data_IF_800093180840
#
_entry.id   IF_800093180840
#
_cell.length_a   1.000
_cell.length_b   1.000
_cell.length_c   1.000
_cell.angle_alpha   90.00
_cell.angle_beta   90.00
_cell.angle_gamma   90.00
#
_symmetry.space_group_name_H-M   'P 1'
#
loop_
_entity.id
_entity.type
_entity.pdbx_description
1 polymer ?
#
# COMPACT_ATOMS: atom_id res chain seq x y z
N UNK A 1 -1.22 16.35 -19.71
CA UNK A 1 -2.25 16.60 -19.38
C UNK A 1 -1.97 16.68 -17.67
N UNK A 2 -1.71 16.71 -16.77
CA UNK A 2 -1.48 16.68 -15.37
C UNK A 2 -1.01 18.27 -15.28
N UNK A 3 0.45 18.70 -15.96
CA UNK A 3 0.60 19.77 -16.31
C UNK A 3 -0.55 21.04 -16.40
N UNK A 4 -1.05 20.87 -17.72
CA UNK A 4 -2.16 21.83 -18.25
C UNK A 4 -3.09 21.82 -17.25
N UNK A 5 -3.91 20.93 -16.95
CA UNK A 5 -4.82 20.66 -15.40
C UNK A 5 -4.42 21.43 -14.30
N UNK A 6 -3.18 21.27 -13.51
CA UNK A 6 -2.77 22.07 -12.53
C UNK A 6 -2.60 23.91 -13.04
N UNK A 7 -2.50 23.86 -14.28
CA UNK A 7 -1.92 25.60 -14.66
C UNK A 7 -3.53 25.83 -15.26
N UNK A 8 -4.47 25.28 -15.55
CA UNK A 8 -5.58 25.41 -15.50
C UNK A 8 -6.45 26.11 -14.90
N UNK A 9 -6.22 25.16 -13.35
CA UNK A 9 -6.50 25.29 -12.30
C UNK A 9 -6.39 26.79 -11.65
N UNK A 10 -5.15 26.70 -11.50
CA UNK A 10 -4.03 27.77 -11.36
C UNK A 10 -4.85 29.07 -12.01
N UNK A 11 -5.05 29.36 -13.23
CA UNK A 11 -5.41 30.19 -13.93
C UNK A 11 -6.79 30.69 -13.77
N UNK A 12 -7.50 29.61 -13.06
CA UNK A 12 -9.09 30.11 -12.59
C UNK A 12 -9.23 30.41 -11.03
N UNK A 13 -8.30 30.39 -10.47
CA UNK A 13 -8.02 31.19 -9.71
C UNK A 13 -8.17 30.15 -7.88
N UNK A 14 -7.87 29.19 -8.24
CA UNK A 14 -7.56 27.93 -7.52
C UNK A 14 -6.49 28.72 -6.49
N UNK A 15 -6.90 29.07 -5.06
CA UNK A 15 -6.56 29.94 -4.05
C UNK A 15 -5.47 28.43 -3.13
N UNK A 16 -4.87 29.30 -2.55
CA UNK A 16 -4.05 28.59 -1.72
C UNK A 16 -5.17 27.89 -0.60
N UNK A 17 -5.35 26.73 -0.05
CA UNK A 17 -5.88 26.40 1.21
C UNK A 17 -4.83 25.81 2.10
N UNK A 18 -5.35 27.06 3.28
CA UNK A 18 -4.69 26.52 4.72
C UNK A 18 -5.20 25.24 5.06
N UNK A 19 -3.77 24.45 5.24
CA UNK A 19 -3.55 23.06 5.37
C UNK A 19 -4.57 22.74 6.85
N UNK A 20 -5.28 21.74 6.92
CA UNK A 20 -5.61 20.95 8.03
C UNK A 20 -4.85 20.93 8.86
N UNK A 21 -4.49 21.80 10.07
CA UNK A 21 -3.72 21.14 11.05
C UNK A 21 -3.73 19.82 11.92
N UNK A 22 -5.22 19.64 11.95
CA UNK A 22 -5.57 18.11 12.66
C UNK A 22 -4.64 16.78 12.00
N UNK A 23 -5.45 17.28 10.32
CA UNK A 23 -4.78 16.10 9.66
C UNK A 23 -2.93 15.83 9.84
N UNK A 24 -2.10 17.31 10.03
CA UNK A 24 -0.78 17.42 9.84
C UNK A 24 -0.40 16.58 11.30
N UNK A 25 -0.76 17.21 12.23
CA UNK A 25 -0.85 16.83 13.54
C UNK A 25 -0.84 14.61 13.48
N UNK A 26 -2.16 14.62 13.04
CA UNK A 26 -2.29 13.15 13.12
C UNK A 26 -1.21 12.17 12.17
N UNK A 27 -0.44 13.00 11.18
CA UNK A 27 0.59 12.45 10.24
C UNK A 27 1.75 12.23 10.91
N UNK A 28 2.09 13.37 11.80
CA UNK A 28 3.10 13.57 12.23
C UNK A 28 3.24 12.48 13.66
N UNK A 29 1.96 12.55 14.32
CA UNK A 29 1.87 11.27 15.05
C UNK A 29 2.25 9.96 14.87
N UNK A 30 1.70 9.94 13.41
CA UNK A 30 1.80 8.31 12.84
C UNK A 30 3.07 8.24 12.53
N UNK A 31 3.55 8.94 11.86
CA UNK A 31 5.35 9.31 11.37
C UNK A 31 5.98 8.31 12.66
N UNK A 32 5.83 9.20 13.71
CA UNK A 32 6.57 9.02 14.53
C UNK A 32 6.46 7.87 15.90
N UNK A 33 5.05 7.46 15.83
CA UNK A 33 4.38 6.14 16.24
C UNK A 33 5.88 5.42 16.55
N UNK A 34 6.49 4.45 15.79
CA UNK A 34 7.39 3.20 15.89
C UNK A 34 8.88 4.04 16.77
N UNK A 35 9.15 5.45 17.49
CA UNK A 35 9.52 5.92 18.33
C UNK A 35 9.78 5.62 19.53
N UNK A 36 7.98 5.45 20.15
CA UNK A 36 7.42 5.15 20.94
C UNK A 36 7.17 3.46 21.14
N UNK A 37 7.49 2.71 20.69
CA UNK A 37 7.22 1.18 20.24
C UNK A 37 8.12 0.50 20.49
N UNK A 38 8.22 -0.94 21.40
CA UNK A 38 9.36 -2.06 21.71
C UNK A 38 10.33 -1.94 20.39
N UNK A 39 11.25 -1.90 19.99
CA UNK A 39 12.21 -2.35 18.55
C UNK A 39 11.44 -4.01 18.23
N UNK A 40 11.41 -3.68 16.93
CA UNK A 40 11.08 -5.68 16.32
C UNK A 40 11.70 -5.59 15.26
N UNK A 41 11.52 -7.04 14.79
CA UNK A 41 12.16 -7.28 13.36
C UNK A 41 11.55 -6.64 12.12
N UNK A 42 11.15 -5.83 11.96
CA UNK A 42 10.60 -4.97 10.13
C UNK A 42 11.50 -5.68 9.21
N UNK A 43 12.53 -6.44 8.95
CA UNK A 43 13.19 -7.38 7.90
C UNK A 43 12.55 -8.44 7.71
N UNK A 44 12.15 -9.60 9.05
CA UNK A 44 10.81 -10.11 9.09
C UNK A 44 9.92 -10.21 7.96
N UNK A 45 9.07 -9.30 8.55
CA UNK A 45 7.84 -8.51 8.12
C UNK A 45 8.20 -8.45 6.74
N UNK A 46 9.01 -7.70 6.50
CA UNK A 46 9.60 -7.31 4.65
C UNK A 46 9.29 -8.41 3.82
N UNK A 47 10.48 -9.34 4.91
CA UNK A 47 10.82 -10.32 4.02
C UNK A 47 8.96 -11.37 3.17
N UNK A 48 8.55 -11.48 5.07
CA UNK A 48 7.25 -12.26 4.54
C UNK A 48 6.15 -11.65 3.88
N UNK A 49 6.29 -10.22 3.41
CA UNK A 49 5.61 -8.99 2.90
C UNK A 49 6.13 -10.13 1.41
N UNK A 50 7.02 -10.16 0.91
CA UNK A 50 7.67 -9.95 -0.52
C UNK A 50 7.33 -11.57 -0.88
N UNK A 51 7.66 -12.31 -0.06
CA UNK A 51 7.14 -14.32 0.56
C UNK A 51 5.39 -14.31 -0.37
N UNK A 52 4.99 -13.78 0.70
CA UNK A 52 3.14 -13.21 0.47
C UNK A 52 2.66 -12.70 -0.77
N UNK A 53 3.24 -11.85 -1.31
CA UNK A 53 3.10 -10.91 -2.75
C UNK A 53 3.44 -11.66 -3.60
N UNK A 54 4.71 -12.71 -3.86
CA UNK A 54 4.92 -13.65 -4.64
C UNK A 54 4.33 -14.88 -4.96
N UNK A 55 3.69 -15.72 -3.64
CA UNK A 55 3.34 -16.47 -3.60
C UNK A 55 1.79 -16.59 -4.43
N UNK A 56 1.18 -15.75 -3.28
CA UNK A 56 -0.39 -15.66 -3.50
C UNK A 56 -1.05 -14.65 -4.30
N UNK A 57 0.01 -13.23 -4.47
CA UNK A 57 -0.87 -12.68 -5.43
C UNK A 57 0.29 -12.08 -6.77
N UNK A 58 1.29 -12.97 -7.34
CA UNK A 58 2.23 -13.10 -8.24
C UNK A 58 1.72 -12.88 -9.35
N UNK A 59 2.23 -13.51 -10.73
CA UNK A 59 1.65 -13.64 -12.14
C UNK A 59 0.39 -14.70 -11.80
N UNK A 60 0.84 -15.67 -11.66
CA UNK A 60 -0.51 -16.90 -11.63
C UNK A 60 -0.88 -16.52 -10.43
N UNK A 61 -2.63 -16.66 -10.34
CA UNK A 61 -3.59 -16.39 -9.07
C UNK A 61 -4.43 -16.53 -9.16
N UNK A 62 -5.63 -16.82 -7.88
CA UNK A 62 -6.83 -17.49 -7.91
C UNK A 62 -7.86 -16.46 -6.25
N UNK A 63 -8.59 -17.17 -6.91
CA UNK A 63 -9.37 -16.03 -5.35
C UNK A 63 -9.01 -16.03 -4.11
N UNK A 64 -8.61 -17.84 -3.93
CA UNK A 64 -8.64 -18.16 -2.21
C UNK A 64 -7.07 -17.89 -2.11
N UNK A 65 -5.68 -17.81 -2.80
CA UNK A 65 -4.54 -17.22 -2.77
C UNK A 65 -4.59 -15.87 -2.80
N UNK A 66 -5.51 -14.91 -3.50
CA UNK A 66 -5.42 -13.55 -3.11
C UNK A 66 -6.26 -13.05 -1.65
N UNK A 67 -7.35 -13.96 -1.41
CA UNK A 67 -8.30 -13.70 0.16
C UNK A 67 -7.41 -13.87 1.31
N UNK A 68 -6.45 -15.26 1.20
CA UNK A 68 -5.37 -15.41 2.33
C UNK A 68 -4.84 -14.30 1.92
N UNK A 69 -3.77 -13.96 1.00
CA UNK A 69 -2.99 -12.42 1.23
C UNK A 69 -3.48 -11.52 2.01
N UNK A 70 -5.02 -11.08 1.34
CA UNK A 70 -5.51 -10.21 2.26
C UNK A 70 -5.57 -10.09 3.75
N UNK A 71 -5.88 -11.08 4.37
CA UNK A 71 -6.04 -11.45 5.90
C UNK A 71 -4.48 -11.05 6.22
N UNK A 72 -3.27 -12.02 5.65
CA UNK A 72 -2.07 -12.35 6.27
C UNK A 72 -1.20 -10.41 5.69
N UNK A 73 -1.78 -9.71 4.85
CA UNK A 73 -1.58 -8.50 5.18
C UNK A 73 -1.92 -7.63 5.96
N UNK A 74 -3.53 -7.54 6.58
CA UNK A 74 -4.04 -7.09 7.73
C UNK A 74 -2.75 -7.37 9.20
N UNK A 75 -2.75 -8.57 9.63
CA UNK A 75 -1.64 -9.33 10.13
C UNK A 75 -0.15 -8.79 9.94
N UNK A 76 0.67 -8.30 8.98
CA UNK A 76 1.43 -7.83 8.64
C UNK A 76 1.89 -6.39 8.79
N UNK A 77 0.54 -5.45 9.00
CA UNK A 77 0.38 -4.29 9.32
C UNK A 77 0.04 -3.88 10.46
N UNK A 78 -0.72 -5.08 11.49
CA UNK A 78 -0.79 -4.95 13.32
C UNK A 78 1.04 -5.11 13.01
N UNK A 79 1.02 -6.30 12.79
CA UNK A 79 2.67 -6.71 13.44
C UNK A 79 3.75 -5.53 13.06
N UNK A 80 3.88 -4.74 12.08
CA UNK A 80 4.58 -3.96 11.94
C UNK A 80 3.82 -2.44 12.87
N UNK A 81 2.81 -1.89 13.15
CA UNK A 81 1.94 -1.56 13.94
C UNK A 81 2.95 -1.71 15.54
N UNK A 82 3.37 -2.72 16.06
CA UNK A 82 3.27 -3.21 17.31
C UNK A 82 5.03 -3.20 17.22
N UNK A 83 5.34 -3.10 15.59
CA UNK A 83 7.40 -3.01 15.54
C UNK A 83 7.83 -1.79 15.63
N UNK A 84 8.46 -1.59 16.87
CA UNK A 84 9.13 0.06 17.03
C UNK A 84 11.01 0.08 16.06
N UNK A 85 11.81 1.16 16.04
CA UNK A 85 12.44 0.98 15.96
C UNK A 85 13.90 1.01 16.19
N UNK A 86 14.77 0.54 16.60
CA UNK A 86 16.15 -0.13 17.46
C UNK A 86 16.67 1.36 17.34
N UNK A 87 16.59 2.20 16.92
CA UNK A 87 17.16 3.92 17.24
C UNK A 87 16.40 5.40 17.19
N UNK A 88 16.75 5.67 18.44
CA UNK A 88 16.25 7.13 18.85
C UNK A 88 16.39 8.24 18.03
N UNK A 89 17.48 8.05 17.48
CA UNK A 89 17.53 9.28 16.60
C UNK A 89 16.91 9.74 15.32
N UNK A 90 16.04 10.87 15.25
CA UNK A 90 15.57 10.87 13.77
C UNK A 90 16.43 11.38 12.59
N UNK A 91 17.76 11.63 12.66
CA UNK A 91 18.80 12.08 11.82
C UNK A 91 19.89 10.88 11.11
N UNK A 92 19.32 11.02 9.71
CA UNK A 92 19.91 10.13 8.88
C UNK A 92 19.23 8.02 9.64
N UNK A 93 18.50 8.44 10.25
CA UNK A 93 17.67 7.14 10.69
C UNK A 93 17.19 6.32 9.16
N UNK A 94 17.89 5.04 9.02
CA UNK A 94 17.54 4.14 7.76
C UNK A 94 16.16 3.33 8.48
N UNK A 95 16.55 2.65 9.66
CA UNK A 95 15.76 2.37 10.50
C UNK A 95 14.20 2.36 10.02
N UNK A 96 13.88 3.75 10.26
CA UNK A 96 12.85 4.78 10.26
C UNK A 96 12.50 4.69 8.87
N UNK A 97 12.90 5.41 8.06
CA UNK A 97 12.84 5.55 6.50
C UNK A 97 11.95 3.53 6.22
N UNK A 98 12.46 2.90 6.74
CA UNK A 98 12.79 1.70 5.98
C UNK A 98 10.98 1.11 6.73
N UNK A 99 10.98 1.30 7.79
CA UNK A 99 9.93 1.38 8.84
C UNK A 99 8.92 1.72 7.92
N UNK A 100 8.91 3.07 7.74
CA UNK A 100 7.61 4.04 6.77
C UNK A 100 6.96 3.43 5.63
N UNK A 101 8.90 3.18 4.92
CA UNK A 101 8.81 2.54 3.57
C UNK A 101 7.46 1.15 3.16
N UNK A 102 8.03 0.40 4.52
CA UNK A 102 7.53 -1.27 4.71
C UNK A 102 5.96 -0.84 4.94
N UNK A 103 5.72 0.07 5.38
CA UNK A 103 4.01 0.67 6.19
C UNK A 103 3.46 0.36 4.49
N UNK A 104 4.42 1.57 3.70
CA UNK A 104 3.41 1.73 2.72
C UNK A 104 3.29 0.99 1.50
N UNK A 105 4.00 0.00 1.46
CA UNK A 105 4.62 -1.32 0.67
C UNK A 105 3.21 -2.27 0.98
N UNK A 106 3.24 -2.14 2.57
CA UNK A 106 1.84 -2.99 2.96
C UNK A 106 0.52 -2.63 2.30
N UNK A 107 -0.04 -1.30 2.48
CA UNK A 107 -0.71 -0.52 2.09
C UNK A 107 -1.16 -1.02 0.58
N UNK A 108 0.06 -0.59 -0.31
CA UNK A 108 -0.04 -0.45 -1.84
C UNK A 108 -0.42 -2.21 -1.85
N UNK A 109 0.32 -3.04 -1.30
CA UNK A 109 0.08 -4.30 -1.25
C UNK A 109 -1.83 -5.04 -1.37
N UNK A 110 -1.97 -4.14 -0.24
CA UNK A 110 -3.87 -4.56 -0.34
C UNK A 110 -4.58 -3.85 -1.69
N UNK A 111 -4.57 -2.93 -1.52
CA UNK A 111 -4.64 -2.32 -2.95
C UNK A 111 -4.31 -3.42 -4.22
N UNK A 112 -3.12 -3.50 -4.26
CA UNK A 112 -2.86 -4.48 -5.78
C UNK A 112 -3.51 -5.85 -5.40
N UNK A 113 -3.90 -6.72 -4.50
CA UNK A 113 -4.34 -7.81 -3.97
C UNK A 113 -6.20 -7.67 -4.23
N UNK A 114 -6.74 -6.28 -3.81
CA UNK A 114 -8.12 -6.05 -3.95
C UNK A 114 -8.63 -6.03 -5.33
N UNK A 115 -7.54 -5.10 -5.89
CA UNK A 115 -7.66 -4.83 -7.79
C UNK A 115 -7.52 -5.89 -8.23
N UNK A 116 -6.72 -6.87 -8.42
CA UNK A 116 -6.94 -8.01 -8.79
C UNK A 116 -8.12 -8.93 -8.43
N UNK A 117 -8.09 -9.01 -6.99
CA UNK A 117 -9.08 -10.02 -6.69
C UNK A 117 -10.76 -9.52 -7.61
N UNK A 118 -11.00 -8.25 -7.80
CA UNK A 118 -12.53 -7.39 -8.08
C UNK A 118 -12.05 -7.82 -10.12
N UNK A 119 -11.00 -8.03 -10.38
CA UNK A 119 -10.27 -8.06 -11.86
C UNK A 119 -10.40 -9.81 -12.14
N UNK A 120 -12.04 -10.13 -13.08
CA UNK A 120 -12.71 -11.35 -13.36
C UNK A 120 -12.47 -11.83 -14.35
N UNK A 121 -10.95 -11.97 -14.94
CA UNK A 121 -10.14 -11.54 -16.19
C UNK A 121 -8.91 -12.47 -16.39
N UNK A 122 -8.23 -12.86 -17.32
CA UNK A 122 -6.53 -13.19 -17.51
C UNK A 122 -5.91 -12.33 -18.51
N UNK A 123 -5.61 -11.16 -18.34
CA UNK A 123 -4.53 -10.73 -19.42
C UNK A 123 -3.14 -10.32 -19.06
N UNK A 124 -2.16 -10.60 -20.23
CA UNK A 124 -0.99 -9.85 -19.62
C UNK A 124 -0.16 -10.85 -18.20
N UNK A 125 0.50 -10.13 -17.27
CA UNK A 125 0.82 -10.56 -16.16
C UNK A 125 -0.03 -10.65 -15.19
N UNK A 126 -1.54 -10.47 -15.56
CA UNK A 126 -2.37 -10.70 -14.18
C UNK A 126 -3.09 -11.90 -15.11
N UNK A 127 -2.90 -13.31 -14.36
CA UNK A 127 -3.25 -14.81 -15.15
C UNK A 127 -4.20 -15.28 -14.16
N UNK A 128 -5.58 -14.87 -13.77
CA UNK A 128 -6.51 -15.78 -13.30
C UNK A 128 -6.89 -17.32 -13.58
N UNK A 129 -6.26 -18.58 -12.43
CA UNK A 129 -6.74 -19.55 -12.75
C UNK A 129 -8.49 -20.23 -12.90
N UNK A 130 -8.71 -19.33 -11.73
CA UNK A 130 -10.58 -19.24 -11.99
C UNK A 130 -11.20 -18.49 -12.84
N UNK A 131 -10.42 -17.72 -13.91
CA UNK A 131 -11.13 -16.74 -15.00
C UNK A 131 -9.62 -16.77 -15.91
N UNK A 132 -9.89 -17.97 -17.34
CA UNK A 132 -8.55 -18.13 -17.47
C UNK A 132 -9.00 -16.90 -18.98
N UNK A 133 -10.16 -16.79 -18.94
CA UNK A 133 -10.32 -15.96 -19.95
C UNK A 133 -10.18 -14.38 -20.37
N UNK A 134 -9.67 -13.78 -21.00
CA UNK A 134 -9.54 -12.42 -21.83
C UNK A 134 -10.15 -11.59 -21.04
N UNK A 135 -11.83 -11.76 -21.20
CA UNK A 135 -12.72 -11.24 -21.10
C UNK A 135 -12.97 -9.69 -21.96
N UNK A 136 -13.67 -9.18 -21.70
CA UNK A 136 -13.57 -7.72 -22.51
C UNK A 136 -12.71 -6.73 -22.44
N UNK A 137 -12.39 -5.68 -23.12
CA UNK A 137 -11.52 -4.68 -23.42
C UNK A 137 -12.11 -3.19 -22.10
N UNK A 138 -12.84 -3.39 -21.77
CA UNK A 138 -13.66 -2.16 -20.67
C UNK A 138 -12.80 -2.48 -19.42
N UNK A 139 -12.11 -1.38 -19.51
CA UNK A 139 -11.48 -0.81 -17.78
C UNK A 139 -12.87 -0.95 -17.21
N UNK A 140 -12.56 -2.10 -15.83
CA UNK A 140 -13.84 -1.50 -15.22
C UNK A 140 -13.08 -0.60 -14.13
N UNK A 141 -13.25 0.38 -14.26
CA UNK A 141 -12.58 1.71 -12.79
C UNK A 141 -12.85 0.82 -11.50
N UNK A 142 -11.47 1.26 -10.81
CA UNK A 142 -11.71 0.41 -9.37
C UNK A 142 -12.36 1.64 -8.82
N UNK A 143 -13.93 1.71 -8.98
CA UNK A 143 -14.53 3.04 -8.10
C UNK A 143 -14.42 2.43 -6.45
N UNK A 144 -14.21 3.05 -5.73
CA UNK A 144 -13.50 3.00 -4.59
C UNK A 144 -15.41 2.98 -3.63
N UNK A 145 -15.72 2.14 -3.11
CA UNK A 145 -17.22 2.56 -2.02
C UNK A 145 -16.63 2.44 -1.09
#
# INVERSE_FOLDING_TARGET
>A
IAGETMAADIKRGLGRREPDMDVVKAEIARAEAPFATKPGDSNRIRDTLLDLMWDDVGIIRDKAGMTRALGRLDDLSGGLAAAGVPDGDRRFNLSWSDWLNLRSQIEISKVIAHAALKRENSRGAHFRTDFPESGPLEPKAVTEE
#
